data_IF_407934876024
#
_entry.id   IF_407934876024
#
_cell.length_a   1.000
_cell.length_b   1.000
_cell.length_c   1.000
_cell.angle_alpha   90.00
_cell.angle_beta   90.00
_cell.angle_gamma   90.00
#
_symmetry.space_group_name_H-M   'P 1'
#
loop_
_entity.id
_entity.type
_entity.pdbx_description
1 polymer ?
#
# COMPACT_ATOMS: atom_id res chain seq x y z
N UNK A 1 -31.75 -0.24 15.19
CA UNK A 1 -30.64 -0.61 16.40
C UNK A 1 -29.25 -1.23 15.94
N UNK A 2 -28.36 -0.37 16.01
CA UNK A 2 -27.18 -0.66 15.99
C UNK A 2 -26.62 -1.43 17.24
N UNK A 3 -27.33 -1.57 18.79
CA UNK A 3 -26.74 -2.39 20.02
C UNK A 3 -26.49 -0.70 20.92
N UNK A 4 -26.39 0.35 20.08
CA UNK A 4 -26.52 1.26 21.29
C UNK A 4 -28.00 1.96 21.34
N UNK A 5 -28.03 2.47 22.71
CA UNK A 5 -28.79 3.53 23.16
C UNK A 5 -28.57 4.63 23.49
N UNK A 6 -29.79 5.80 23.37
CA UNK A 6 -29.59 7.25 23.81
C UNK A 6 -28.70 7.18 25.47
N UNK A 7 -28.80 6.65 26.07
CA UNK A 7 -27.83 6.22 27.67
C UNK A 7 -26.44 6.42 27.03
N UNK A 8 -26.06 5.49 26.34
CA UNK A 8 -24.92 5.12 25.76
C UNK A 8 -24.05 6.18 24.64
N UNK A 9 -25.17 7.66 24.75
CA UNK A 9 -24.31 8.05 23.32
C UNK A 9 -24.76 8.36 21.98
N UNK A 10 -25.71 7.26 22.09
CA UNK A 10 -26.23 6.85 20.38
C UNK A 10 -27.33 8.26 20.20
N UNK A 11 -26.97 8.73 19.03
CA UNK A 11 -27.57 10.25 18.40
C UNK A 11 -28.38 10.12 17.46
N UNK A 12 -28.56 8.65 17.10
CA UNK A 12 -29.99 8.17 15.95
C UNK A 12 -30.04 6.54 16.03
N UNK A 13 -30.84 6.32 17.01
CA UNK A 13 -31.35 4.76 17.46
C UNK A 13 -31.41 4.03 15.87
N UNK A 14 -32.16 4.79 15.02
CA UNK A 14 -32.70 4.22 14.12
C UNK A 14 -32.19 4.04 13.07
N UNK A 15 -30.76 4.76 12.57
CA UNK A 15 -29.41 4.69 11.78
C UNK A 15 -28.56 3.46 12.21
N UNK A 16 -28.32 2.47 12.08
CA UNK A 16 -27.23 1.52 12.49
C UNK A 16 -25.85 2.06 11.92
N UNK A 17 -25.96 2.68 11.32
CA UNK A 17 -24.14 3.82 10.89
C UNK A 17 -23.80 4.78 11.41
N UNK A 18 -24.60 5.44 12.27
CA UNK A 18 -24.55 6.23 13.48
C UNK A 18 -24.33 5.96 14.63
N UNK A 19 -23.33 5.77 16.05
CA UNK A 19 -23.14 5.75 16.96
C UNK A 19 -21.67 6.02 17.61
N UNK A 20 -21.68 6.07 18.83
CA UNK A 20 -20.66 6.38 19.66
C UNK A 20 -19.02 5.73 19.04
N UNK A 21 -19.60 4.41 18.55
CA UNK A 21 -18.07 3.19 18.25
C UNK A 21 -17.86 3.60 16.93
N UNK A 22 -18.55 3.97 16.05
CA UNK A 22 -18.21 4.20 14.80
C UNK A 22 -16.81 5.12 14.53
N UNK A 23 -16.34 5.32 13.14
CA UNK A 23 -15.29 6.03 12.67
C UNK A 23 -16.14 7.31 11.88
N UNK A 24 -15.84 8.15 12.20
CA UNK A 24 -16.63 9.44 11.02
C UNK A 24 -16.00 9.45 10.21
N UNK A 25 -17.59 9.65 8.99
CA UNK A 25 -17.15 9.55 7.50
C UNK A 25 -17.13 10.39 6.84
N UNK A 26 -16.48 11.25 5.71
CA UNK A 26 -16.69 12.37 4.54
C UNK A 26 -18.29 12.35 4.13
N UNK A 27 -19.00 13.25 4.69
CA UNK A 27 -19.68 13.11 3.54
C UNK A 27 -19.82 13.53 2.01
N UNK A 28 -20.02 12.33 0.97
CA UNK A 28 -19.75 12.27 -0.40
C UNK A 28 -21.32 12.55 -0.79
N UNK A 29 -20.91 13.48 -1.80
CA UNK A 29 -22.48 14.39 -2.46
C UNK A 29 -22.73 13.43 -3.35
N UNK A 30 -24.12 12.94 -2.99
CA UNK A 30 -24.92 11.83 -4.06
C UNK A 30 -24.79 12.68 -5.97
N UNK A 31 -25.25 11.60 -6.51
CA UNK A 31 -25.24 11.43 -7.95
C UNK A 31 -26.27 12.87 -8.36
N UNK A 32 -25.88 14.03 -8.21
CA UNK A 32 -27.14 15.05 -8.32
C UNK A 32 -26.52 16.61 -8.03
N UNK A 33 -25.39 16.70 -7.71
CA UNK A 33 -24.27 18.21 -7.39
C UNK A 33 -25.28 18.93 -6.23
N UNK A 34 -26.40 18.54 -5.42
CA UNK A 34 -26.47 19.31 -4.62
C UNK A 34 -25.79 18.77 -3.34
N UNK A 35 -24.87 19.68 -2.11
CA UNK A 35 -24.54 19.54 -1.39
C UNK A 35 -25.64 18.76 -0.02
N UNK A 36 -25.07 17.64 0.50
CA UNK A 36 -25.22 16.41 1.64
C UNK A 36 -25.40 17.65 2.77
N UNK A 37 -26.15 17.39 3.61
CA UNK A 37 -25.77 17.69 4.89
C UNK A 37 -25.07 16.80 5.52
N UNK A 38 -23.94 17.30 6.16
CA UNK A 38 -22.74 16.59 7.00
C UNK A 38 -23.56 15.42 8.08
N UNK A 39 -23.36 14.89 8.53
CA UNK A 39 -23.62 13.40 9.61
C UNK A 39 -22.48 13.85 10.53
N UNK A 40 -22.67 13.59 11.66
CA UNK A 40 -22.08 13.31 12.99
C UNK A 40 -22.38 11.57 13.15
N UNK A 41 -21.30 11.05 12.61
CA UNK A 41 -21.54 10.03 12.37
C UNK A 41 -21.11 8.77 13.91
N UNK A 42 -20.37 9.77 14.37
CA UNK A 42 -19.19 9.42 15.76
C UNK A 42 -20.44 9.67 16.94
N UNK A 43 -21.44 10.70 16.87
CA UNK A 43 -22.19 11.26 17.82
C UNK A 43 -21.27 11.78 18.77
N UNK A 44 -20.22 12.44 18.44
CA UNK A 44 -19.39 13.15 19.69
C UNK A 44 -20.12 15.01 19.67
N UNK A 45 -20.87 15.16 18.88
CA UNK A 45 -21.10 16.34 18.77
C UNK A 45 -20.64 17.66 17.59
N UNK A 46 -19.65 17.20 17.00
CA UNK A 46 -18.84 17.79 15.92
C UNK A 46 -19.69 16.46 14.50
N UNK A 47 -19.54 17.69 13.42
CA UNK A 47 -20.34 17.15 11.93
C UNK A 47 -18.99 17.16 11.14
N UNK A 48 -18.57 15.60 10.13
CA UNK A 48 -17.30 15.39 9.48
C UNK A 48 -16.52 16.15 10.26
N UNK A 49 -16.09 15.75 11.61
CA UNK A 49 -14.97 15.78 11.97
C UNK A 49 -13.90 14.58 11.78
N UNK A 50 -13.51 14.41 10.35
CA UNK A 50 -12.42 13.33 10.22
C UNK A 50 -11.25 12.99 10.82
N UNK A 51 -10.95 11.99 10.97
CA UNK A 51 -9.81 11.66 11.75
C UNK A 51 -8.59 12.41 11.06
N UNK A 52 -7.75 13.60 11.86
CA UNK A 52 -6.78 13.71 11.82
C UNK A 52 -5.15 13.08 11.46
N UNK A 53 -4.50 13.23 10.40
CA UNK A 53 -3.29 12.84 9.93
C UNK A 53 -2.43 12.45 11.85
N UNK A 54 -2.01 11.16 12.12
CA UNK A 54 -0.89 11.15 12.99
C UNK A 54 0.33 10.63 13.23
N UNK A 55 1.24 10.95 11.82
CA UNK A 55 2.28 10.61 11.64
C UNK A 55 3.17 11.69 11.62
N UNK A 56 3.07 13.20 12.43
CA UNK A 56 4.08 14.18 12.17
C UNK A 56 4.73 13.44 13.02
N UNK A 57 6.53 14.36 12.54
CA UNK A 57 7.60 13.98 13.89
C UNK A 57 8.39 12.60 13.86
N UNK A 58 7.72 11.78 12.70
CA UNK A 58 8.45 9.80 13.12
C UNK A 58 9.71 10.02 12.28
N UNK A 59 10.43 9.52 13.29
CA UNK A 59 12.04 8.99 11.96
C UNK A 59 11.74 8.53 11.28
N UNK A 60 12.65 8.99 10.23
CA UNK A 60 12.56 7.88 8.75
C UNK A 60 12.60 6.22 9.27
N UNK A 61 13.71 6.24 10.05
CA UNK A 61 14.09 4.13 10.75
C UNK A 61 13.88 4.36 12.11
N UNK A 62 12.19 4.42 12.24
CA UNK A 62 11.54 4.21 13.47
C UNK A 62 11.15 2.51 13.35
N UNK A 63 11.44 2.07 14.20
CA UNK A 63 11.44 0.34 14.25
C UNK A 63 10.45 -0.27 14.66
N UNK A 64 9.49 0.90 14.91
CA UNK A 64 7.98 0.28 15.67
C UNK A 64 6.92 -0.01 14.67
N UNK A 65 6.57 -1.44 14.47
CA UNK A 65 5.60 -1.23 13.60
C UNK A 65 4.21 -0.43 13.68
N UNK A 66 3.62 -0.04 14.63
CA UNK A 66 2.93 0.82 14.47
C UNK A 66 2.78 1.94 14.17
N UNK A 67 3.93 2.46 13.98
CA UNK A 67 4.38 3.63 13.12
C UNK A 67 4.15 3.42 11.56
N UNK A 68 4.31 2.29 10.96
CA UNK A 68 4.22 2.00 9.79
C UNK A 68 2.78 2.17 9.57
N UNK A 69 1.99 1.89 10.51
CA UNK A 69 0.41 1.87 9.90
C UNK A 69 -0.05 3.30 10.40
N UNK A 70 0.62 4.46 11.13
CA UNK A 70 0.74 5.55 11.39
C UNK A 70 0.79 6.46 10.22
N UNK A 71 1.65 6.09 9.31
CA UNK A 71 2.37 6.74 8.26
C UNK A 71 1.05 6.54 6.88
N UNK A 72 0.55 5.48 7.22
CA UNK A 72 -0.91 5.35 6.18
C UNK A 72 -2.33 5.84 6.83
N UNK A 73 -2.20 6.56 7.77
CA UNK A 73 -3.76 7.14 8.46
C UNK A 73 -4.39 6.06 9.25
N UNK A 74 -3.74 5.08 9.71
CA UNK A 74 -4.36 4.00 10.45
C UNK A 74 -3.66 4.63 12.24
N UNK A 75 -4.75 5.50 11.83
CA UNK A 75 -4.17 6.26 13.69
C UNK A 75 -4.49 5.73 14.89
N UNK A 76 -5.83 5.14 14.97
CA UNK A 76 -7.15 4.57 16.01
C UNK A 76 -6.16 3.67 16.35
N UNK A 77 -5.76 3.03 17.90
CA UNK A 77 -6.01 1.88 17.82
C UNK A 77 -7.10 1.54 18.57
N UNK A 78 -7.26 -0.46 18.66
CA UNK A 78 -8.39 -0.90 19.09
C UNK A 78 -8.11 -1.43 20.40
N UNK A 79 -9.02 -1.01 21.23
CA UNK A 79 -9.17 -1.70 23.38
C UNK A 79 -9.56 -3.20 23.27
N UNK A 80 -10.05 -3.80 22.27
CA UNK A 80 -10.50 -5.08 22.43
C UNK A 80 -11.84 -5.11 20.92
N UNK A 81 -12.87 -6.55 21.22
CA UNK A 81 -13.36 -6.93 20.10
C UNK A 81 -14.61 -5.65 19.94
N UNK A 82 -14.99 -4.83 20.92
CA UNK A 82 -15.98 -4.31 20.88
C UNK A 82 -15.55 -2.29 19.89
N UNK A 83 -13.95 -2.36 19.75
CA UNK A 83 -13.82 -1.09 19.66
C UNK A 83 -12.55 -1.44 18.20
N UNK A 84 -12.60 -0.45 17.01
CA UNK A 84 -11.85 -0.19 15.90
C UNK A 84 -10.82 -0.14 15.80
N UNK A 85 -10.05 -0.32 14.99
CA UNK A 85 -8.80 0.36 14.76
C UNK A 85 -8.03 -0.68 14.99
N UNK A 86 -6.42 -0.23 14.50
CA UNK A 86 -5.27 -1.01 15.09
C UNK A 86 -5.02 -1.65 15.97
N UNK A 87 -5.24 -3.21 15.59
CA UNK A 87 -4.98 -3.99 17.21
C UNK A 87 -3.63 -4.18 17.28
N UNK A 88 -2.93 -5.03 15.99
CA UNK A 88 -1.43 -4.82 16.37
C UNK A 88 -0.51 -4.23 14.39
N UNK A 89 0.53 -4.32 14.73
CA UNK A 89 1.77 -3.89 13.51
C UNK A 89 2.41 -5.22 13.72
N UNK A 90 3.45 -5.65 13.10
CA UNK A 90 4.24 -6.24 13.22
C UNK A 90 5.25 -5.96 11.67
N UNK A 91 6.59 -6.15 11.64
CA UNK A 91 7.49 -6.17 11.04
C UNK A 91 8.05 -7.86 10.41
N UNK A 92 7.80 -8.36 9.33
CA UNK A 92 7.55 -9.41 8.61
C UNK A 92 8.40 -9.88 7.24
N UNK A 93 8.45 -10.60 6.57
CA UNK A 93 8.90 -11.04 5.41
C UNK A 93 7.51 -11.39 4.45
N UNK A 94 7.79 -11.06 3.28
CA UNK A 94 6.60 -11.33 2.47
C UNK A 94 5.86 -12.19 2.83
N UNK A 95 6.06 -13.28 2.77
CA UNK A 95 5.68 -14.80 3.54
C UNK A 95 5.19 -14.35 4.86
N UNK A 96 5.01 -14.04 5.19
CA UNK A 96 4.34 -14.08 6.88
C UNK A 96 5.69 -14.17 7.93
N UNK A 97 6.90 -14.46 7.79
CA UNK A 97 8.17 -15.12 8.54
C UNK A 97 8.52 -13.67 9.57
N UNK A 98 8.59 -14.14 10.77
CA UNK A 98 9.68 -13.11 11.21
C UNK A 98 10.69 -12.37 10.54
N UNK A 99 11.73 -11.12 10.57
CA UNK A 99 12.44 -10.89 10.49
C UNK A 99 14.24 -11.37 10.70
N UNK A 100 14.78 -12.12 9.85
CA UNK A 100 16.48 -12.92 10.07
C UNK A 100 16.61 -12.20 11.14
N UNK A 101 17.44 -13.61 12.14
CA UNK A 101 17.77 -13.33 13.56
C UNK A 101 19.56 -12.83 13.72
N UNK A 102 20.33 -13.16 12.66
CA UNK A 102 21.49 -12.78 12.38
C UNK A 102 21.49 -10.85 12.57
N UNK A 103 22.50 -10.55 13.79
CA UNK A 103 22.46 -9.45 13.70
C UNK A 103 22.55 -8.31 12.11
N UNK A 104 23.55 -8.84 11.53
CA UNK A 104 23.92 -7.84 10.05
C UNK A 104 22.62 -8.12 9.07
N UNK A 105 22.33 -9.23 8.97
CA UNK A 105 20.91 -9.53 8.61
C UNK A 105 19.78 -8.62 9.34
N UNK A 106 19.34 -8.31 9.97
CA UNK A 106 18.31 -7.54 10.78
C UNK A 106 18.29 -6.49 10.61
N UNK A 107 19.52 -6.14 10.55
CA UNK A 107 19.97 -4.46 10.39
C UNK A 107 19.57 -4.03 8.89
N UNK A 108 20.33 -5.09 8.16
CA UNK A 108 19.91 -5.09 6.48
C UNK A 108 17.91 -5.15 6.66
N UNK A 109 17.51 -6.02 7.40
CA UNK A 109 16.33 -5.81 6.84
C UNK A 109 15.30 -4.81 7.36
N UNK A 110 15.93 -3.93 8.88
CA UNK A 110 15.41 -2.70 8.51
C UNK A 110 15.52 -1.56 8.15
N UNK A 111 16.63 -1.99 6.97
CA UNK A 111 16.83 -0.84 6.24
C UNK A 111 16.08 -0.78 4.98
N UNK A 112 15.49 -2.03 4.68
CA UNK A 112 14.30 -2.15 4.03
C UNK A 112 12.85 -1.58 3.72
N UNK A 113 12.43 -0.87 5.14
CA UNK A 113 11.61 -0.09 5.51
C UNK A 113 11.59 1.03 5.90
N UNK A 114 10.50 1.99 5.65
CA UNK A 114 10.91 3.80 5.69
C UNK A 114 10.15 4.50 6.06
N UNK A 115 10.30 5.28 6.63
CA UNK A 115 8.90 6.42 7.31
C UNK A 115 9.16 7.79 6.57
N UNK A 116 8.98 7.95 5.28
CA UNK A 116 8.81 9.22 4.69
C UNK A 116 8.62 10.62 4.36
N UNK A 117 9.32 11.26 4.68
CA UNK A 117 8.55 12.70 4.68
C UNK A 117 8.54 13.13 3.10
N UNK A 118 8.79 12.71 2.40
CA UNK A 118 8.69 12.56 0.54
C UNK A 118 9.63 11.40 0.12
N UNK A 119 9.17 11.07 -1.48
CA UNK A 119 10.15 10.32 -1.88
C UNK A 119 10.74 10.80 -3.54
N UNK A 120 12.12 11.47 -3.73
CA UNK A 120 12.51 12.38 -3.97
C UNK A 120 11.82 13.80 -4.09
N UNK A 121 12.04 14.46 -5.52
CA UNK A 121 11.39 15.83 -5.58
C UNK A 121 10.25 16.07 -5.57
N UNK A 122 9.35 14.86 -6.12
CA UNK A 122 8.38 15.30 -6.99
C UNK A 122 6.91 14.12 -6.30
N UNK A 123 7.51 13.32 -5.49
CA UNK A 123 6.46 12.17 -4.36
C UNK A 123 6.24 12.63 -3.36
N UNK A 124 5.25 13.74 -3.11
CA UNK A 124 5.10 13.78 -1.64
C UNK A 124 4.06 12.69 -1.13
N UNK A 125 4.28 12.90 0.41
CA UNK A 125 2.74 12.25 1.12
C UNK A 125 1.34 12.20 0.05
N UNK A 126 0.42 11.80 0.61
CA UNK A 126 -1.19 11.73 -0.29
C UNK A 126 -1.95 11.91 0.71
N UNK A 127 -1.71 12.03 2.03
CA UNK A 127 -2.13 12.29 3.69
C UNK A 127 -0.67 12.69 4.16
N UNK A 128 -1.08 13.55 6.07
CA UNK A 128 -0.43 13.55 6.46
C UNK A 128 0.68 14.70 5.99
N UNK A 129 1.84 14.07 6.99
CA UNK A 129 3.32 14.28 7.17
C UNK A 129 4.40 13.36 6.16
N UNK A 130 3.77 11.86 6.10
CA UNK A 130 4.77 10.56 5.96
C UNK A 130 4.15 10.12 5.08
N UNK A 131 4.59 8.80 4.50
CA UNK A 131 4.67 7.76 3.85
C UNK A 131 5.36 6.44 4.13
N UNK A 132 4.72 5.62 3.95
CA UNK A 132 5.23 3.80 3.93
C UNK A 132 6.08 3.93 3.02
N UNK A 133 7.30 3.42 2.73
CA UNK A 133 8.09 2.71 1.99
C UNK A 133 8.87 1.58 2.24
N UNK A 134 8.56 0.43 1.57
CA UNK A 134 9.11 -0.96 1.42
C UNK A 134 9.81 -1.24 0.35
N UNK A 135 11.28 -2.20 0.66
CA UNK A 135 11.88 -2.42 -0.94
C UNK A 135 12.27 -3.38 -0.80
N UNK A 136 12.71 -4.10 -1.91
CA UNK A 136 13.65 -5.29 -1.71
C UNK A 136 15.52 -4.55 -1.40
N UNK A 137 15.69 -3.60 -1.81
CA UNK A 137 16.99 -3.21 -0.93
C UNK A 137 16.59 -2.07 0.21
N UNK A 138 17.20 -1.40 -0.01
CA UNK A 138 16.99 0.32 0.70
C UNK A 138 15.45 0.98 0.94
N UNK A 139 14.71 0.82 1.55
CA UNK A 139 13.88 2.24 1.60
C UNK A 139 13.97 3.78 2.10
N UNK A 140 15.21 4.01 1.18
CA UNK A 140 15.39 5.62 1.20
C UNK A 140 15.50 6.09 -0.18
N UNK A 141 15.30 7.76 0.35
CA UNK A 141 15.59 8.46 -1.45
C UNK A 141 17.22 8.68 -1.06
N UNK A 142 17.65 9.35 -2.25
CA UNK A 142 18.85 9.56 -2.53
C UNK A 142 20.00 10.68 -1.43
N UNK A 143 19.29 11.29 -0.47
CA UNK A 143 19.62 12.50 0.13
C UNK A 143 19.63 11.80 1.95
N UNK A 144 18.79 10.77 2.11
CA UNK A 144 18.53 9.74 3.22
C UNK A 144 19.92 9.20 3.71
N UNK A 145 19.84 9.27 5.28
CA UNK A 145 20.73 8.59 5.86
C UNK A 145 20.44 7.02 5.76
N UNK A 146 21.34 6.01 5.63
CA UNK A 146 21.14 4.52 4.91
C UNK A 146 20.70 4.49 3.91
N UNK A 147 21.10 5.23 3.13
CA UNK A 147 20.40 5.09 1.43
C UNK A 147 21.71 4.37 0.61
N UNK A 148 21.39 3.05 0.30
CA UNK A 148 21.82 2.65 -0.41
C UNK A 148 21.43 2.18 -2.23
N UNK A 149 22.38 2.73 -3.09
CA UNK A 149 21.81 2.33 -4.64
C UNK A 149 21.03 1.21 -4.83
N UNK A 150 20.18 1.39 -5.21
CA UNK A 150 19.17 0.68 -6.12
C UNK A 150 19.68 -0.29 -7.67
N UNK A 151 20.81 -0.45 -7.69
CA UNK A 151 21.48 -0.84 -8.19
C UNK A 151 21.53 -2.42 -7.93
N UNK A 152 21.64 -2.62 -6.48
CA UNK A 152 21.69 -3.98 -5.63
C UNK A 152 22.10 -4.16 -4.55
N UNK A 153 21.34 -3.53 -3.24
CA UNK A 153 21.58 -3.53 -2.25
C UNK A 153 21.44 -4.89 -1.58
N UNK A 154 22.38 -6.40 -1.27
CA UNK A 154 21.79 -7.45 -1.10
C UNK A 154 22.08 -7.32 0.41
N UNK A 155 20.81 -7.72 1.06
CA UNK A 155 20.89 -7.72 2.39
C UNK A 155 20.74 -8.70 2.98
N UNK A 156 21.70 -10.15 2.34
CA UNK A 156 22.22 -11.25 2.59
C UNK A 156 20.84 -12.41 3.26
N UNK A 157 19.64 -12.27 2.75
CA UNK A 157 19.04 -13.41 3.26
C UNK A 157 18.02 -13.11 2.42
N UNK A 158 16.96 -15.06 2.71
CA UNK A 158 15.76 -15.03 1.30
C UNK A 158 14.83 -15.36 2.09
N UNK A 159 13.59 -15.50 1.64
CA UNK A 159 12.13 -15.65 1.92
C UNK A 159 11.24 -16.58 1.42
N UNK A 160 10.01 -17.30 1.67
CA UNK A 160 9.81 -17.90 0.68
C UNK A 160 8.37 -16.71 -0.20
N UNK A 161 7.66 -17.55 -1.04
CA UNK A 161 6.60 -16.95 -1.60
C UNK A 161 5.76 -16.74 -0.61
N UNK A 162 4.75 -15.57 -0.74
CA UNK A 162 3.65 -15.47 0.08
C UNK A 162 2.92 -16.55 -0.76
N UNK A 163 1.80 -16.82 0.29
CA UNK A 163 0.26 -17.27 -0.15
C UNK A 163 0.07 -16.70 -1.73
N UNK A 164 -0.28 -17.49 -2.64
CA UNK A 164 -0.66 -17.13 -3.90
C UNK A 164 0.14 -16.67 -5.03
N UNK A 165 1.79 -17.00 -4.52
CA UNK A 165 2.90 -16.89 -5.64
C UNK A 165 3.84 -17.83 -5.68
N UNK A 166 4.28 -17.82 -6.71
CA UNK A 166 5.08 -16.99 -7.58
C UNK A 166 3.42 -16.75 -8.65
N UNK A 167 3.79 -15.30 -9.30
CA UNK A 167 2.70 -15.01 -9.75
C UNK A 167 3.28 -14.85 -11.40
N UNK A 168 3.08 -15.47 -12.07
CA UNK A 168 3.38 -15.22 -13.88
C UNK A 168 2.89 -13.90 -14.48
N UNK A 169 3.64 -13.17 -14.84
CA UNK A 169 3.02 -12.04 -15.25
C UNK A 169 2.64 -12.47 -16.97
N UNK A 170 1.09 -12.15 -16.83
CA UNK A 170 0.76 -12.49 -18.45
C UNK A 170 1.33 -11.69 -19.66
N UNK A 171 1.00 -12.01 -20.95
CA UNK A 171 2.16 -11.52 -21.68
C UNK A 171 3.50 -11.69 -21.98
N UNK A 172 3.79 -12.06 -21.22
CA UNK A 172 5.12 -12.79 -21.02
C UNK A 172 5.18 -14.05 -21.58
N UNK A 173 6.39 -14.76 -21.93
CA UNK A 173 6.85 -16.35 -21.79
C UNK A 173 6.51 -16.96 -21.26
N UNK A 174 6.76 -18.38 -21.17
CA UNK A 174 6.77 -19.09 -19.96
C UNK A 174 8.78 -18.91 -19.48
N UNK A 175 8.06 -18.01 -18.42
CA UNK A 175 9.00 -17.83 -16.96
C UNK A 175 8.34 -18.29 -15.94
N UNK A 176 9.45 -18.91 -14.77
CA UNK A 176 9.29 -18.74 -13.65
C UNK A 176 9.86 -17.97 -12.35
N UNK A 177 9.23 -17.15 -12.23
CA UNK A 177 9.89 -15.91 -11.10
C UNK A 177 10.77 -16.82 -9.73
N UNK A 178 11.84 -16.25 -9.79
CA UNK A 178 12.57 -16.90 -9.19
C UNK A 178 12.25 -16.40 -7.02
N UNK A 179 13.06 -17.26 -6.28
CA UNK A 179 12.45 -17.22 -5.21
C UNK A 179 12.85 -15.45 -4.24
N UNK A 180 12.11 -15.18 -3.43
CA UNK A 180 12.14 -14.11 -3.15
C UNK A 180 13.48 -13.73 -2.33
N UNK A 181 14.13 -12.84 -2.72
CA UNK A 181 15.51 -12.14 -1.87
C UNK A 181 15.11 -11.44 -1.48
N UNK A 182 15.93 -11.00 -0.28
CA UNK A 182 16.25 -9.59 0.09
C UNK A 182 14.63 -9.24 0.83
N UNK A 183 13.59 -9.97 1.16
CA UNK A 183 11.99 -9.29 1.23
C UNK A 183 12.02 -8.50 2.52
N UNK A 184 10.82 -7.63 2.63
CA UNK A 184 10.04 -6.62 3.70
C UNK A 184 9.35 -6.70 3.53
N UNK A 185 8.56 -6.74 4.89
CA UNK A 185 6.90 -6.28 5.10
C UNK A 185 6.61 -5.78 6.63
N UNK A 186 5.55 -5.23 5.82
CA UNK A 186 4.52 -5.17 7.60
C UNK A 186 3.09 -6.07 7.32
N UNK A 187 2.90 -6.27 8.19
CA UNK A 187 1.46 -6.94 8.98
C UNK A 187 1.03 -6.11 9.28
N UNK A 188 -0.24 -5.63 9.51
CA UNK A 188 -1.01 -4.95 10.54
C UNK A 188 -2.81 -5.34 10.46
N UNK A 189 -3.05 -6.09 11.99
CA UNK A 189 -3.93 -6.22 11.98
C UNK A 189 -4.99 -5.27 12.14
N UNK A 190 -6.20 -5.07 12.02
CA UNK A 190 -7.21 -3.81 12.31
C UNK A 190 -8.77 -4.10 12.18
N UNK A 191 -9.20 -4.00 13.35
CA UNK A 191 -10.61 -4.28 13.48
C UNK A 191 -11.35 -3.30 12.96
N UNK A 192 -12.48 -3.45 11.53
CA UNK A 192 -12.96 -2.73 10.81
C UNK A 192 -13.80 -1.98 11.64
N UNK A 193 -14.16 -0.92 11.22
CA UNK A 193 -15.37 0.13 11.73
C UNK A 193 -16.58 -0.70 11.51
N UNK A 194 -17.54 -0.44 12.40
CA UNK A 194 -18.96 -0.87 12.26
C UNK A 194 -20.02 -0.19 10.90
N UNK A 195 -19.81 0.96 10.64
CA UNK A 195 -20.41 1.92 9.45
C UNK A 195 -19.52 1.57 8.36
N UNK A 196 -18.26 0.81 8.21
CA UNK A 196 -18.21 0.65 6.79
C UNK A 196 -18.16 -0.24 6.35
N UNK A 197 -17.84 -0.66 4.34
CA UNK A 197 -17.74 -1.79 3.89
C UNK A 197 -16.92 -2.44 2.76
N UNK A 198 -16.04 -1.02 2.82
CA UNK A 198 -14.50 -1.12 2.09
C UNK A 198 -13.20 0.04 2.91
N UNK A 199 -12.40 -0.18 2.03
CA UNK A 199 -10.95 0.70 2.14
C UNK A 199 -10.31 0.87 1.35
N UNK A 200 -9.30 2.20 0.82
CA UNK A 200 -8.81 2.40 0.09
C UNK A 200 -7.60 3.06 0.67
N UNK A 201 -6.38 2.77 -0.64
CA UNK A 201 -5.03 2.98 0.31
C UNK A 201 -4.55 3.48 -1.30
N UNK A 202 -3.51 4.44 -0.64
CA UNK A 202 -2.58 4.75 -1.89
C UNK A 202 -1.59 4.40 -2.13
N UNK A 203 -1.07 3.60 -3.30
CA UNK A 203 0.46 3.49 -3.66
C UNK A 203 0.93 3.76 -4.83
N UNK A 204 2.69 3.75 -4.99
CA UNK A 204 3.45 4.30 -6.01
C UNK A 204 4.55 2.90 -6.28
N UNK A 205 5.18 2.82 -7.08
CA UNK A 205 5.89 1.42 -7.52
C UNK A 205 6.76 2.22 -8.27
N UNK A 206 8.32 2.37 -7.82
CA UNK A 206 9.60 2.13 -8.58
C UNK A 206 10.12 0.95 -8.54
N UNK A 207 10.89 0.84 -9.75
CA UNK A 207 12.00 0.06 -10.26
C UNK A 207 12.94 -0.22 -10.79
N UNK A 208 14.18 -0.90 -10.55
CA UNK A 208 15.32 -0.38 -11.16
C UNK A 208 16.24 -1.53 -12.29
N UNK A 209 14.56 -2.84 -12.41
CA UNK A 209 14.65 -3.37 -13.00
C UNK A 209 14.18 -3.18 -14.77
N UNK A 210 13.98 -1.61 -14.68
CA UNK A 210 13.83 -1.08 -16.48
C UNK A 210 15.12 -1.05 -17.25
N UNK A 211 15.37 -1.36 -18.19
CA UNK A 211 14.24 -2.01 -19.07
C UNK A 211 14.19 -3.25 -19.30
N UNK A 212 14.52 -3.90 -18.47
CA UNK A 212 14.59 -5.64 -18.27
C UNK A 212 13.18 -6.68 -17.65
N UNK A 213 12.19 -6.46 -19.01
CA UNK A 213 10.87 -6.91 -18.63
C UNK A 213 10.85 -8.42 -18.97
N UNK A 214 9.73 -9.19 -18.34
CA UNK A 214 9.72 -10.37 -18.59
C UNK A 214 10.87 -11.86 -18.65
N UNK A 215 11.48 -11.14 -17.14
CA UNK A 215 12.79 -11.97 -16.69
C UNK A 215 12.50 -12.61 -15.42
N UNK A 216 12.63 -14.00 -15.55
CA UNK A 216 12.54 -14.51 -14.18
C UNK A 216 13.20 -13.80 -12.45
N UNK A 217 13.74 -12.78 -13.10
CA UNK A 217 14.43 -11.69 -11.64
C UNK A 217 13.39 -10.74 -11.52
N UNK A 218 12.56 -10.33 -11.97
CA UNK A 218 11.73 -9.52 -12.32
C UNK A 218 10.97 -9.06 -10.42
N UNK A 219 11.53 -7.82 -9.67
CA UNK A 219 10.95 -7.49 -8.87
C UNK A 219 9.39 -7.74 -8.29
N UNK A 220 9.10 -7.68 -6.81
CA UNK A 220 7.67 -7.70 -6.52
C UNK A 220 7.28 -6.72 -6.14
N UNK A 221 6.34 -6.00 -5.94
CA UNK A 221 5.57 -5.50 -4.72
C UNK A 221 4.46 -5.97 -4.47
N UNK A 222 3.86 -6.14 -3.18
CA UNK A 222 2.78 -6.96 -3.04
C UNK A 222 1.59 -6.77 -2.07
N UNK A 223 0.66 -6.47 -1.89
CA UNK A 223 -0.58 -6.55 -0.68
C UNK A 223 -1.72 -7.43 -0.81
N UNK A 224 -1.76 -7.90 0.45
CA UNK A 224 -2.30 -9.11 0.90
C UNK A 224 -3.31 -9.11 1.99
N UNK A 225 -4.27 -9.23 1.53
CA UNK A 225 -5.58 -9.10 2.41
C UNK A 225 -5.83 -10.41 3.22
N UNK A 226 -6.60 -10.47 4.55
CA UNK A 226 -6.55 -11.47 5.04
C UNK A 226 -7.89 -11.14 5.98
N UNK A 227 -9.09 -11.75 5.96
CA UNK A 227 -9.36 -12.94 4.86
C UNK A 227 -9.41 -12.93 3.70
N UNK A 228 -9.21 -13.98 2.56
CA UNK A 228 -9.13 -13.03 1.33
C UNK A 228 -10.42 -12.82 0.73
N UNK A 229 -10.36 -11.60 -0.03
CA UNK A 229 -11.64 -11.24 -0.92
C UNK A 229 -12.08 -12.38 -1.44
N UNK A 230 -13.87 -12.60 -1.18
CA UNK A 230 -14.55 -13.83 -1.68
C UNK A 230 -14.28 -14.18 -3.12
N UNK A 231 -14.51 -13.23 -4.10
CA UNK A 231 -14.24 -12.88 -5.19
C UNK A 231 -12.25 -13.59 -6.31
N UNK A 232 -11.45 -13.42 -5.21
CA UNK A 232 -10.49 -13.88 -5.75
C UNK A 232 -9.74 -14.98 -5.04
N UNK A 233 -8.66 -15.52 -6.06
CA UNK A 233 -8.53 -17.14 -6.06
C UNK A 233 -7.44 -17.12 -3.95
N UNK A 234 -6.59 -15.80 -3.76
CA UNK A 234 -5.89 -15.62 -2.96
C UNK A 234 -5.83 -14.42 -2.60
N UNK A 235 -5.26 -13.62 -1.21
CA UNK A 235 -5.34 -12.91 -0.88
C UNK A 235 -5.06 -11.65 -1.42
N UNK A 236 -3.85 -11.42 -2.62
CA UNK A 236 -3.21 -10.40 -3.22
C UNK A 236 -4.38 -10.05 -3.58
N UNK A 237 -4.15 -8.19 -3.23
CA UNK A 237 -5.40 -7.33 -3.73
C UNK A 237 -4.72 -6.00 -4.85
N UNK A 238 -3.27 -6.08 -5.36
CA UNK A 238 -2.83 -5.25 -5.98
C UNK A 238 -2.10 -5.49 -7.29
N UNK A 239 -2.99 -5.33 -8.54
CA UNK A 239 -2.88 -6.05 -9.98
C UNK A 239 -3.95 -4.70 -10.83
N UNK A 240 -3.22 -4.83 -12.54
CA UNK A 240 -3.57 -4.83 -13.24
C UNK A 240 -4.81 -5.18 -13.65
N UNK A 241 -5.07 -4.45 -14.94
CA UNK A 241 -6.57 -5.19 -15.50
C UNK A 241 -6.56 -6.16 -16.48
N UNK A 242 -4.96 -6.41 -16.52
CA UNK A 242 -4.73 -8.15 -17.03
C UNK A 242 -4.82 -9.10 -15.80
N UNK A 243 -4.63 -8.39 -14.35
CA UNK A 243 -4.21 -9.28 -13.25
C UNK A 243 -2.88 -9.50 -13.17
N UNK A 244 -1.75 -9.09 -13.37
CA UNK A 244 -0.25 -8.97 -13.53
C UNK A 244 -0.06 -8.49 -11.79
N UNK A 245 0.92 -8.71 -11.23
CA UNK A 245 0.84 -8.25 -9.93
C UNK A 245 1.67 -7.25 -10.11
N UNK A 246 2.49 -6.38 -9.32
CA UNK A 246 2.66 -5.50 -9.35
C UNK A 246 3.90 -5.68 -9.22
N UNK A 247 5.18 -5.12 -10.28
CA UNK A 247 5.95 -5.24 -10.83
C UNK A 247 6.49 -4.22 -12.05
N UNK A 248 7.46 -4.77 -13.31
CA UNK A 248 7.83 -4.25 -14.54
C UNK A 248 7.18 -4.26 -15.24
N UNK A 249 6.98 -5.49 -14.92
CA UNK A 249 5.66 -6.00 -16.38
C UNK A 249 4.20 -5.84 -15.78
N UNK A 250 3.76 -4.77 -15.26
CA UNK A 250 2.47 -3.89 -14.86
C UNK A 250 2.08 -3.03 -16.12
N UNK A 251 0.88 -3.02 -16.16
CA UNK A 251 0.24 -2.12 -17.50
C UNK A 251 0.43 -0.92 -16.64
N UNK A 252 0.41 -0.16 -15.15
CA UNK A 252 0.71 0.86 -14.86
C UNK A 252 1.68 1.55 -14.86
N UNK A 253 2.54 1.04 -15.40
CA UNK A 253 4.21 1.99 -15.58
C UNK A 253 3.96 2.91 -16.15
N UNK A 254 4.28 3.99 -16.07
CA UNK A 254 4.41 4.85 -17.37
C UNK A 254 4.97 6.34 -16.54
N UNK A 255 5.54 6.17 -15.90
CA UNK A 255 6.69 6.94 -15.68
C UNK A 255 8.21 6.34 -15.80
N UNK A 256 8.16 6.60 -16.97
CA UNK A 256 9.65 5.93 -17.99
C UNK A 256 9.95 7.00 -19.25
N UNK A 257 11.35 6.26 -19.48
CA UNK A 257 11.97 7.08 -20.61
C UNK A 257 12.28 5.23 -21.06
N UNK A 258 12.96 6.31 -22.83
CA UNK A 258 13.70 4.99 -23.89
C UNK A 258 14.66 5.72 -24.28
N UNK A 259 15.15 4.30 -25.18
CA UNK A 259 16.18 5.50 -26.18
C UNK A 259 15.17 5.16 -27.64
N UNK A 260 14.71 6.57 -28.64
CA UNK A 260 13.78 6.94 -29.29
C UNK A 260 12.57 7.43 -29.02
N UNK A 261 12.50 8.00 -27.56
CA UNK A 261 11.42 8.22 -26.96
C UNK A 261 10.45 7.32 -26.74
N UNK A 262 8.87 7.86 -26.12
CA UNK A 262 7.70 7.07 -26.01
C UNK A 262 7.19 7.12 -27.51
N UNK A 263 6.20 6.09 -27.47
CA UNK A 263 5.85 4.72 -26.32
C UNK A 263 7.19 3.84 -26.44
N UNK A 264 7.63 3.15 -24.84
CA UNK A 264 8.98 2.37 -25.28
C UNK A 264 8.23 1.51 -25.12
N UNK A 265 9.32 0.25 -26.32
CA UNK A 265 8.48 -1.05 -26.31
C UNK A 265 9.78 -2.25 -25.90
N UNK A 266 9.53 -2.66 -24.99
CA UNK A 266 10.22 -3.92 -24.35
C UNK A 266 9.73 -5.17 -24.10
N UNK A 267 11.17 -5.90 -25.29
CA UNK A 267 10.31 -6.93 -26.12
C UNK A 267 9.06 -7.42 -26.28
N UNK A 268 8.37 -6.29 -27.12
CA UNK A 268 6.58 -6.91 -27.36
C UNK A 268 5.79 -6.08 -26.53
N UNK A 269 6.12 -5.60 -25.36
CA UNK A 269 5.71 -4.75 -24.69
C UNK A 269 5.86 -3.33 -24.51
N UNK A 270 4.72 -2.90 -24.89
CA UNK A 270 4.55 -1.32 -24.83
C UNK A 270 4.02 -0.54 -23.72
N UNK A 271 4.80 0.47 -23.67
CA UNK A 271 4.63 1.51 -22.52
C UNK A 271 4.82 2.52 -22.83
N UNK A 272 3.24 3.41 -22.16
CA UNK A 272 3.26 4.64 -22.92
C UNK A 272 4.06 5.75 -22.28
N UNK A 273 4.71 5.48 -21.42
CA UNK A 273 5.74 6.41 -20.61
C UNK A 273 5.22 7.86 -21.06
N UNK A 274 3.82 8.34 -20.40
CA UNK A 274 3.02 9.66 -20.91
C UNK A 274 3.42 10.34 -19.67
N UNK A 275 4.03 9.90 -18.27
CA UNK A 275 4.57 10.72 -17.25
C UNK A 275 5.81 11.00 -17.18
N UNK A 276 6.58 10.84 -18.61
CA UNK A 276 7.86 10.92 -18.19
C UNK A 276 8.77 10.55 -17.09
N UNK A 277 9.83 11.43 -16.82
CA UNK A 277 10.82 10.80 -15.80
C UNK A 277 10.99 12.13 -14.91
N UNK A 278 10.09 13.42 -14.61
CA UNK A 278 10.12 13.78 -13.65
C UNK A 278 9.80 13.08 -12.24
N UNK A 279 9.15 12.68 -12.14
CA UNK A 279 8.28 12.19 -10.56
C UNK A 279 9.69 11.01 -10.40
N UNK A 280 10.87 10.49 -11.07
CA UNK A 280 11.87 9.75 -10.53
C UNK A 280 13.38 10.76 -9.89
N UNK A 281 13.03 12.06 -10.17
CA UNK A 281 14.20 13.19 -9.70
C UNK A 281 14.35 13.00 -8.58
N UNK A 282 15.38 12.42 -7.56
CA UNK A 282 16.10 12.38 -6.29
C UNK A 282 15.70 11.46 -5.46
N UNK A 283 14.85 10.06 -6.30
CA UNK A 283 14.67 9.46 -5.56
C UNK A 283 15.69 8.25 -5.56
N UNK A 284 16.85 8.13 -6.40
CA UNK A 284 17.55 6.77 -7.01
C UNK A 284 17.15 6.08 -7.82
N UNK A 285 16.34 6.42 -8.50
CA UNK A 285 15.71 5.92 -9.50
C UNK A 285 15.76 6.38 -11.00
N UNK A 286 16.86 7.16 -10.87
CA UNK A 286 17.03 7.85 -11.88
C UNK A 286 16.90 7.46 -13.43
N UNK A 287 16.74 7.33 -14.81
CA UNK A 287 16.35 6.66 -15.78
C UNK A 287 15.58 5.39 -16.00
N UNK A 288 15.40 4.84 -14.87
CA UNK A 288 14.55 3.48 -14.64
C UNK A 288 12.85 4.36 -14.75
N UNK A 289 12.23 3.10 -14.15
CA UNK A 289 10.52 3.47 -14.39
C UNK A 289 9.89 3.46 -13.26
N UNK A 290 8.45 3.74 -13.02
CA UNK A 290 7.87 3.39 -12.20
C UNK A 290 6.21 3.97 -12.53
N UNK A 291 5.21 3.83 -11.84
CA UNK A 291 4.15 4.36 -11.92
C UNK A 291 3.34 5.68 -11.29
N UNK A 292 2.88 6.61 -11.61
CA UNK A 292 2.64 7.39 -10.61
C UNK A 292 1.59 6.54 -9.42
N UNK A 293 0.90 7.67 -8.61
CA UNK A 293 0.19 7.44 -7.58
C UNK A 293 -1.11 6.33 -8.03
N UNK A 294 -1.55 5.17 -7.66
CA UNK A 294 -2.50 4.69 -7.34
C UNK A 294 -3.27 4.69 -6.95
N UNK A 295 -4.72 4.00 -6.98
CA UNK A 295 -5.57 3.45 -5.12
C UNK A 295 -6.17 2.38 -5.69
N UNK A 296 -5.92 1.54 -4.76
CA UNK A 296 -6.02 0.26 -4.45
C UNK A 296 -7.06 0.22 -3.12
N UNK A 297 -8.26 -0.57 -3.58
CA UNK A 297 -9.50 -0.38 -3.14
C UNK A 297 -9.84 -2.06 -2.76
N UNK A 298 -10.32 -2.38 -1.55
CA UNK A 298 -11.07 -3.52 -1.29
C UNK A 298 -12.26 -3.93 -0.59
N UNK A 299 -13.31 -4.72 -0.80
CA UNK A 299 -14.33 -4.92 1.04
C UNK A 299 -14.04 -5.65 1.54
N UNK A 300 -14.69 -4.91 2.74
CA UNK A 300 -14.22 -6.01 4.09
C UNK A 300 -15.88 -5.95 5.10
N UNK A 301 -15.85 -6.91 6.04
CA UNK A 301 -16.90 -6.70 6.55
C UNK A 301 -16.69 -5.72 7.91
N UNK A 302 -17.99 -5.29 8.18
CA UNK A 302 -18.03 -4.48 9.64
C UNK A 302 -18.31 -5.10 10.91
N UNK A 303 -17.10 -4.82 11.43
CA UNK A 303 -16.57 -5.18 12.85
C UNK A 303 -15.43 -6.56 12.40
N UNK A 304 -15.23 -6.84 11.43
CA UNK A 304 -14.54 -7.68 11.42
C UNK A 304 -13.12 -8.09 11.53
N UNK A 305 -11.69 -8.44 11.85
CA UNK A 305 -10.59 -8.70 11.81
C UNK A 305 -10.16 -9.33 11.05
N UNK A 306 -9.51 -7.69 10.18
CA UNK A 306 -8.53 -8.12 8.75
C UNK A 306 -7.22 -8.38 8.90
N UNK A 307 -5.94 -8.80 8.51
CA UNK A 307 -4.83 -8.53 8.21
C UNK A 307 -5.14 -8.05 7.10
N UNK A 308 -3.90 -6.64 6.63
CA UNK A 308 -3.12 -6.43 5.56
C UNK A 308 -1.32 -6.44 5.78
N UNK A 309 -0.80 -6.98 4.54
CA UNK A 309 0.32 -7.09 4.20
C UNK A 309 0.61 -6.28 3.36
N UNK A 310 1.99 -5.11 3.18
CA UNK A 310 1.75 -5.04 2.60
C UNK A 310 3.93 -5.19 2.05
N UNK A 311 4.25 -5.70 1.08
CA UNK A 311 5.84 -5.81 0.76
C UNK A 311 6.22 -5.69 -0.42
N UNK A 312 8.02 -5.73 -0.15
CA UNK A 312 8.62 -5.63 -1.58
C UNK A 312 9.66 -7.19 -1.87
N UNK A 313 9.92 -7.31 -2.58
CA UNK A 313 11.36 -8.53 -2.53
C UNK A 313 12.02 -8.43 -4.19
N UNK A 314 13.16 -8.81 -3.47
CA UNK A 314 14.09 -9.02 -5.13
C UNK A 314 13.67 -10.64 -5.72
N UNK A 315 13.76 -10.50 -6.92
CA UNK A 315 13.44 -11.92 -7.24
C UNK A 315 14.91 -12.78 -7.46
N UNK A 316 15.64 -12.83 -6.83
CA UNK A 316 16.31 -14.24 -6.63
C UNK A 316 18.21 -14.06 -6.97
N UNK A 317 18.12 -12.55 -7.39
CA UNK A 317 19.24 -12.25 -7.87
C UNK A 317 20.19 -11.44 -7.21
N UNK A 318 19.24 -10.43 -6.19
CA UNK A 318 19.91 -9.42 -4.96
C UNK A 318 20.53 -7.93 -5.82
N UNK A 319 19.59 -7.72 -7.36
CA UNK A 319 19.98 -6.73 -7.98
C UNK A 319 18.57 -6.09 -8.90
N UNK A 320 19.11 -5.05 -8.57
CA UNK A 320 17.65 -3.76 -9.14
C UNK A 320 16.82 -3.91 -8.52
N UNK A 321 16.94 -3.14 -7.06
CA UNK A 321 15.70 -3.17 -6.08
C UNK A 321 14.68 -2.45 -6.11
N UNK A 322 14.00 -2.58 -6.02
CA UNK A 322 12.43 -1.83 -6.10
C UNK A 322 12.04 -1.38 -4.75
N UNK A 323 11.42 -0.46 -5.30
CA UNK A 323 10.33 -0.02 -4.04
C UNK A 323 8.60 0.35 -4.07
N UNK A 324 8.32 0.19 -3.39
CA UNK A 324 6.72 0.44 -3.08
C UNK A 324 6.30 1.36 -2.24
N UNK A 325 5.65 2.43 -2.20
CA UNK A 325 5.10 3.54 -1.49
C UNK A 325 3.90 3.25 -0.71
N UNK A 326 3.23 3.41 0.50
CA UNK A 326 2.21 3.15 0.72
C UNK A 326 1.75 4.38 1.35
N UNK A 327 0.69 4.96 1.25
CA UNK A 327 -0.28 6.13 2.35
C UNK A 327 -1.36 5.95 1.77
N UNK A 328 -1.99 6.88 2.58
CA UNK A 328 -3.41 7.15 2.49
C UNK A 328 -4.58 6.37 2.95
N UNK A 329 -4.88 5.53 3.33
CA UNK A 329 -6.24 4.99 4.01
C UNK A 329 -7.10 5.67 4.56
N UNK A 330 -7.89 5.55 3.84
CA UNK A 330 -9.98 5.68 3.46
C UNK A 330 -10.70 4.55 3.79
N UNK A 331 -11.54 4.61 4.98
CA UNK A 331 -12.58 3.87 5.23
C UNK A 331 -14.11 4.38 4.02
N UNK A 332 -14.68 3.63 3.58
CA UNK A 332 -15.39 4.05 2.26
C UNK A 332 -17.10 2.81 3.29
N UNK A 333 -17.64 3.60 2.73
CA UNK A 333 -18.95 3.80 3.56
C UNK A 333 -19.95 2.51 2.41
N UNK A 334 -19.42 2.66 0.83
CA UNK A 334 -20.56 2.07 0.22
C UNK A 334 -20.69 0.57 -0.26
N UNK A 335 -21.40 -0.23 -0.51
CA UNK A 335 -22.46 -1.23 -0.45
C UNK A 335 -21.53 -1.93 -1.52
N UNK A 336 -20.93 -1.97 -2.58
CA UNK A 336 -20.05 -2.49 -3.98
C UNK A 336 -18.78 -2.49 -4.05
N UNK A 337 -18.28 -2.27 -3.64
CA UNK A 337 -16.74 -2.32 -2.99
C UNK A 337 -16.19 -3.45 -3.75
N UNK A 338 -15.16 -3.21 -4.61
CA UNK A 338 -14.85 -4.37 -5.52
C UNK A 338 -13.13 -4.10 -5.01
N UNK A 339 -12.02 -5.35 -5.56
CA UNK A 339 -11.03 -5.56 -5.40
C UNK A 339 -10.70 -4.65 -6.79
N UNK A 340 -10.08 -3.19 -6.86
CA UNK A 340 -9.46 -3.22 -7.59
C UNK A 340 -8.59 -1.98 -7.77
N UNK A 341 -7.39 -1.88 -8.58
CA UNK A 341 -6.23 -0.80 -8.57
C UNK A 341 -6.92 -0.03 -9.87
N UNK A 342 -6.65 1.34 -9.75
CA UNK A 342 -6.73 2.31 -10.74
C UNK A 342 -5.75 4.11 -10.27
N UNK A 343 -5.56 4.15 -11.83
CA UNK A 343 -4.77 5.75 -11.26
C UNK A 343 -5.56 6.67 -10.27
N UNK A 344 -4.93 7.18 -10.25
CA UNK A 344 -5.53 8.41 -9.07
C UNK A 344 -6.62 9.69 -9.78
N UNK A 345 -6.00 9.73 -11.01
CA UNK A 345 -6.53 11.02 -11.99
C UNK A 345 -8.36 10.56 -12.27
N UNK A 346 -8.48 9.34 -12.08
CA UNK A 346 -9.90 9.15 -11.83
C UNK A 346 -10.29 9.55 -10.66
N UNK A 347 -11.75 10.28 -10.68
CA UNK A 347 -12.52 10.55 -9.18
C UNK A 347 -12.73 8.29 -8.86
N UNK A 348 -12.85 8.44 -7.40
CA UNK A 348 -13.60 7.59 -7.19
C UNK A 348 -14.76 7.24 -7.83
N UNK A 349 -15.15 5.96 -8.47
CA UNK A 349 -16.57 5.54 -8.75
C UNK A 349 -17.30 6.61 -8.13
#
# INVERSE_FOLDING_TARGET
GDGYTEQQGDCDDCNPLVNPGVVELATVGGEGGGALEGVDDDCDGEIDNLPEPCDRDIPIDDADPLKAAKAVELCKTSSGPGDWGVVSATWVMVDGSPPPEGAEQNANFHLGHGILPKFGANIPPKAGARLLALSSGTARQASDEGFESPMGFNKKYEGEFPEGFPKDPRDCGDFVPLKPSDPTAVEIAIRVPTNVRGFAFNINYVTYDWPLACTEFNDYFVALLSPRPANLIDGHILFDNKRNAMSINNAFIDVCSCDGGPPCNLDGRVYACSSGTSELLGTGFEGRAGTGWLVTSAPVEPGQLIKIRWGAYDAGDHQLDSTGLVDNWVWLAEKDETVSTVPVDRPPP
#
